data_IF_892161092397
#
_entry.id   IF_892161092397
#
_cell.length_a   1.000
_cell.length_b   1.000
_cell.length_c   1.000
_cell.angle_alpha   90.00
_cell.angle_beta   90.00
_cell.angle_gamma   90.00
#
_symmetry.space_group_name_H-M   'P 1'
#
loop_
_entity.id
_entity.type
_entity.pdbx_description
1 polymer ?
#
# COMPACT_ATOMS: atom_id res chain seq x y z
N UNK A 1 -2.73 7.69 51.51
CA UNK A 1 -1.39 7.77 51.08
C UNK A 1 -1.51 6.33 50.04
N UNK A 2 -2.48 7.22 48.64
CA UNK A 2 -2.74 5.92 47.66
C UNK A 2 -2.10 6.21 46.58
N UNK A 3 -0.62 5.19 46.17
CA UNK A 3 0.03 5.35 45.30
C UNK A 3 -0.58 4.60 44.08
N UNK A 4 -1.59 5.31 43.37
CA UNK A 4 -2.21 4.59 42.52
C UNK A 4 -1.56 4.43 41.31
N UNK A 5 -0.74 3.55 40.36
CA UNK A 5 -0.77 2.87 39.63
C UNK A 5 -0.54 3.92 38.51
N UNK A 6 0.34 4.85 38.46
CA UNK A 6 1.25 5.42 36.85
C UNK A 6 1.05 4.28 35.80
N UNK A 7 0.21 3.41 35.31
CA UNK A 7 0.38 3.03 34.00
C UNK A 7 0.94 3.97 32.77
N UNK A 8 1.75 4.43 33.09
CA UNK A 8 3.00 4.62 32.02
C UNK A 8 2.19 3.83 30.91
N UNK A 9 1.44 3.88 29.83
CA UNK A 9 2.00 3.22 28.36
C UNK A 9 2.94 3.32 27.93
N UNK A 10 4.29 2.72 27.98
CA UNK A 10 5.36 2.54 27.33
C UNK A 10 5.32 2.99 26.06
N UNK A 11 5.61 3.82 25.04
CA UNK A 11 5.29 4.07 24.05
C UNK A 11 6.15 2.70 23.00
N UNK A 12 5.23 1.99 22.07
CA UNK A 12 5.43 0.67 21.36
C UNK A 12 6.35 0.76 20.28
N UNK A 13 7.85 2.04 20.50
CA UNK A 13 8.91 1.67 20.28
C UNK A 13 9.67 0.63 20.77
N UNK A 14 9.43 -0.50 19.72
CA UNK A 14 10.35 -1.84 19.69
C UNK A 14 9.58 -3.01 19.28
N UNK A 15 9.60 -2.71 17.95
CA UNK A 15 8.78 -4.01 16.80
C UNK A 15 9.95 -3.51 15.78
N UNK A 16 10.99 -3.90 15.85
CA UNK A 16 11.91 -4.06 14.58
C UNK A 16 10.92 -4.21 13.57
N UNK A 17 11.03 -3.04 12.55
CA UNK A 17 10.47 -3.37 11.04
C UNK A 17 10.40 -4.03 10.75
N UNK A 18 9.68 -5.56 9.76
CA UNK A 18 9.76 -6.08 8.72
C UNK A 18 10.75 -5.38 7.82
N UNK A 19 11.40 -6.03 7.14
CA UNK A 19 12.12 -5.15 5.97
C UNK A 19 11.48 -4.91 4.94
N UNK A 20 10.64 -6.14 4.92
CA UNK A 20 9.41 -6.01 3.35
C UNK A 20 8.47 -4.89 3.75
N UNK A 21 7.94 -4.19 5.04
CA UNK A 21 7.07 -3.54 5.09
C UNK A 21 7.47 -2.29 4.46
N UNK A 22 8.98 -1.62 4.99
CA UNK A 22 9.84 -0.86 4.65
C UNK A 22 10.35 -1.29 2.73
N UNK A 23 10.30 -2.23 2.60
CA UNK A 23 10.02 -2.52 0.58
C UNK A 23 9.09 -2.17 0.08
N UNK A 24 7.67 -2.23 1.11
CA UNK A 24 6.84 -1.84 0.38
C UNK A 24 6.40 -0.57 0.57
N UNK A 25 6.76 0.40 1.42
CA UNK A 25 6.67 1.61 1.78
C UNK A 25 7.39 2.25 0.87
N UNK A 26 8.71 1.98 0.47
CA UNK A 26 9.29 3.03 -0.83
C UNK A 26 8.28 2.54 -2.23
N UNK A 27 8.44 0.69 -2.30
CA UNK A 27 7.35 0.49 -3.56
C UNK A 27 6.10 1.85 -4.04
N UNK A 28 5.80 1.74 -2.68
CA UNK A 28 4.08 2.78 -2.57
C UNK A 28 4.57 4.28 -2.71
N UNK A 29 5.84 4.93 -2.33
CA UNK A 29 6.32 5.80 -2.83
C UNK A 29 6.66 6.08 -3.99
N UNK A 30 7.60 5.27 -4.41
CA UNK A 30 8.14 5.16 -6.13
C UNK A 30 6.67 5.10 -6.83
N UNK A 31 5.59 4.27 -6.70
CA UNK A 31 4.58 4.05 -7.56
C UNK A 31 4.01 5.92 -7.24
N UNK A 32 4.03 6.33 -6.52
CA UNK A 32 3.16 7.81 -6.12
C UNK A 32 3.56 8.78 -7.40
N UNK A 33 5.36 9.07 -6.68
CA UNK A 33 5.85 9.07 -7.49
C UNK A 33 5.74 9.89 -8.99
N UNK A 34 5.77 8.23 -9.73
CA UNK A 34 5.71 7.62 -11.05
C UNK A 34 3.98 8.27 -11.74
N UNK A 35 3.30 7.65 -10.52
CA UNK A 35 1.65 8.30 -11.58
C UNK A 35 2.18 9.71 -11.46
N UNK A 36 2.25 10.89 -10.10
CA UNK A 36 1.96 12.32 -10.62
C UNK A 36 2.95 12.21 -11.48
N UNK A 37 3.71 11.92 -12.21
CA UNK A 37 4.93 12.33 -13.50
C UNK A 37 3.89 11.53 -14.60
N UNK A 38 3.50 10.47 -14.82
CA UNK A 38 2.72 9.99 -15.76
C UNK A 38 1.60 11.36 -15.61
N UNK A 39 0.54 12.05 -14.73
CA UNK A 39 -0.43 13.20 -15.00
C UNK A 39 0.52 14.09 -15.41
N UNK A 40 1.92 14.85 -15.15
CA UNK A 40 1.83 15.59 -16.52
C UNK A 40 1.96 15.42 -18.01
N UNK A 41 2.53 14.15 -18.47
CA UNK A 41 2.29 13.46 -19.68
C UNK A 41 0.90 13.02 -20.15
N UNK A 42 0.17 13.17 -19.15
CA UNK A 42 -1.72 12.72 -19.79
C UNK A 42 -2.01 13.93 -20.11
N UNK A 43 -1.40 15.51 -19.41
CA UNK A 43 -1.69 16.81 -20.11
C UNK A 43 -1.67 17.28 -21.46
N UNK A 44 -0.76 16.47 -22.18
CA UNK A 44 -0.83 16.40 -23.54
C UNK A 44 -2.17 15.82 -24.73
N UNK A 45 -2.23 14.70 -23.50
CA UNK A 45 -4.25 14.43 -24.26
C UNK A 45 -4.84 14.47 -24.15
N UNK A 46 -5.05 16.35 -23.66
CA UNK A 46 -6.06 16.73 -23.41
C UNK A 46 -7.61 16.14 -22.81
N UNK A 47 -7.42 15.64 -21.68
CA UNK A 47 -8.16 14.73 -21.12
C UNK A 47 -9.57 15.34 -20.38
N UNK A 48 -10.91 14.94 -19.76
CA UNK A 48 -11.46 15.62 -19.34
C UNK A 48 -10.92 16.08 -18.07
N UNK A 49 -11.20 16.89 -17.74
CA UNK A 49 -10.43 18.03 -16.06
C UNK A 49 -10.87 16.81 -14.64
N UNK A 50 -11.55 15.90 -14.75
CA UNK A 50 -12.07 14.74 -13.54
C UNK A 50 -11.06 13.92 -13.89
N UNK A 51 -10.94 13.51 -14.96
CA UNK A 51 -9.45 12.51 -15.24
C UNK A 51 -8.04 12.78 -14.61
N UNK A 52 -8.03 13.92 -14.59
CA UNK A 52 -6.61 14.31 -14.08
C UNK A 52 -6.76 14.50 -12.48
N UNK A 53 -7.91 15.13 -12.04
CA UNK A 53 -8.09 15.05 -10.75
C UNK A 53 -7.99 13.76 -10.04
N UNK A 54 -9.15 12.65 -10.58
CA UNK A 54 -8.76 11.01 -10.39
C UNK A 54 -7.22 10.74 -9.93
N UNK A 55 -6.87 10.70 -11.11
CA UNK A 55 -4.96 10.27 -11.09
C UNK A 55 -4.44 11.38 -10.48
N UNK A 56 -4.47 12.30 -10.06
CA UNK A 56 -3.87 13.55 -8.89
C UNK A 56 -3.93 12.75 -7.56
N UNK A 57 -5.26 12.27 -6.85
CA UNK A 57 -6.23 12.03 -5.82
C UNK A 57 -5.58 10.60 -5.91
N UNK A 58 -5.43 9.67 -6.66
CA UNK A 58 -5.10 8.73 -6.29
C UNK A 58 -3.30 8.34 -5.79
N UNK A 59 -2.33 9.57 -6.76
CA UNK A 59 -0.83 9.34 -6.83
C UNK A 59 -0.83 9.59 -5.37
N UNK A 60 -1.39 10.84 -4.52
CA UNK A 60 -1.54 11.16 -3.32
C UNK A 60 -1.85 9.93 -2.45
N UNK A 61 -3.05 9.73 -2.66
CA UNK A 61 -3.68 8.35 -2.18
C UNK A 61 -1.87 7.25 -1.46
N UNK A 62 -1.61 6.78 -2.66
CA UNK A 62 0.04 5.92 -2.85
C UNK A 62 0.33 6.43 -1.95
N UNK A 63 1.08 7.80 -2.26
CA UNK A 63 2.20 8.26 -1.05
C UNK A 63 1.76 8.17 0.49
N UNK A 64 0.71 8.63 0.79
CA UNK A 64 -0.26 8.74 2.14
C UNK A 64 -0.28 7.09 2.43
N UNK A 65 -0.69 6.41 1.27
CA UNK A 65 -0.36 4.66 1.90
C UNK A 65 0.83 4.29 2.16
N UNK A 66 2.16 4.73 1.67
CA UNK A 66 3.42 4.74 1.77
C UNK A 66 4.00 5.25 3.20
N UNK A 67 3.66 6.59 3.15
CA UNK A 67 3.50 6.78 4.62
C UNK A 67 2.97 5.79 5.67
N UNK A 68 1.77 5.40 5.67
CA UNK A 68 0.96 4.68 6.56
C UNK A 68 1.30 3.37 6.91
N UNK A 69 2.54 2.81 5.75
CA UNK A 69 3.14 1.45 5.94
C UNK A 69 4.65 2.02 7.04
N UNK A 70 4.85 3.32 7.18
CA UNK A 70 6.38 3.48 7.71
C UNK A 70 5.77 3.43 9.25
N UNK A 71 4.50 3.90 9.82
CA UNK A 71 3.40 4.24 10.73
C UNK A 71 3.20 2.97 11.23
N UNK A 72 2.70 1.95 10.57
CA UNK A 72 2.21 0.22 11.05
C UNK A 72 0.66 0.94 10.77
N UNK A 73 -0.18 1.49 9.91
CA UNK A 73 -1.40 2.41 10.56
C UNK A 73 -2.27 1.51 9.85
N UNK A 74 -3.22 0.10 10.48
CA UNK A 74 -4.57 -0.54 10.13
C UNK A 74 -5.01 -0.05 8.91
N UNK A 75 -5.19 1.68 8.41
CA UNK A 75 -6.07 1.72 7.23
C UNK A 75 -5.07 1.44 5.94
N UNK A 76 -3.10 1.53 6.34
CA UNK A 76 -2.48 1.61 4.86
C UNK A 76 -2.91 0.09 4.28
N UNK A 77 -2.76 -1.32 5.21
CA UNK A 77 -3.12 -2.63 5.14
C UNK A 77 -4.40 -2.84 4.21
N UNK A 78 -4.99 -2.40 4.53
CA UNK A 78 -6.26 -2.69 3.88
C UNK A 78 -6.27 -1.65 2.35
N UNK A 79 -5.48 -0.41 2.33
CA UNK A 79 -5.93 0.15 0.91
C UNK A 79 -4.83 -0.79 0.14
N UNK A 80 -3.27 -0.96 0.68
CA UNK A 80 -2.26 -2.20 0.03
C UNK A 80 -3.16 -3.62 -0.68
N UNK A 81 -4.20 -4.07 0.40
CA UNK A 81 -4.76 -5.37 -0.21
C UNK A 81 -5.67 -5.14 -1.29
N UNK A 82 -6.26 -4.12 -1.42
CA UNK A 82 -7.66 -3.47 -2.29
C UNK A 82 -6.77 -3.01 -3.41
N UNK A 83 -5.43 -2.72 -3.28
CA UNK A 83 -4.71 -1.73 -4.47
C UNK A 83 -4.03 -2.71 -5.18
N UNK A 84 -3.49 -3.94 -4.55
CA UNK A 84 -3.01 -4.81 -5.20
C UNK A 84 -3.85 -5.56 -5.99
N UNK A 85 -4.93 -5.63 -5.20
CA UNK A 85 -6.26 -7.30 -5.75
C UNK A 85 -6.69 -6.07 -6.90
N UNK A 86 -7.17 -5.00 -7.14
CA UNK A 86 -7.53 -4.22 -8.49
C UNK A 86 -6.01 -4.01 -9.61
N UNK A 87 -4.74 -4.33 -9.30
CA UNK A 87 -3.49 -4.01 -10.17
C UNK A 87 -3.71 -5.25 -10.30
N UNK A 88 -4.02 -6.57 -9.76
CA UNK A 88 -3.77 -8.03 -10.41
C UNK A 88 -5.05 -8.03 -11.27
N UNK A 89 -6.40 -7.13 -11.07
CA UNK A 89 -7.25 -7.70 -11.95
C UNK A 89 -7.16 -7.40 -13.56
N UNK A 90 -6.63 -5.70 -13.10
CA UNK A 90 -6.22 -5.21 -14.08
C UNK A 90 -5.15 -5.66 -15.20
N UNK A 91 -3.75 -6.00 -14.53
CA UNK A 91 -3.19 -6.78 -15.52
C UNK A 91 -3.38 -8.31 -15.79
N UNK A 92 -4.16 -8.99 -15.23
CA UNK A 92 -4.88 -10.27 -15.48
C UNK A 92 -5.93 -9.62 -17.05
N UNK A 93 -6.45 -8.61 -17.13
CA UNK A 93 -7.26 -8.32 -18.10
C UNK A 93 -6.22 -7.84 -19.57
N UNK A 94 -5.36 -6.58 -19.40
CA UNK A 94 -4.18 -6.28 -20.02
C UNK A 94 -3.29 -7.44 -20.68
N UNK A 95 -3.07 -8.48 -20.08
CA UNK A 95 -2.38 -9.88 -20.51
C UNK A 95 -2.64 -10.36 -21.85
N UNK A 96 -4.23 -10.93 -21.17
CA UNK A 96 -5.20 -11.23 -22.76
C UNK A 96 -5.39 -10.67 -23.30
N UNK A 97 -4.73 -9.11 -23.20
CA UNK A 97 -5.23 -8.24 -24.63
C UNK A 97 -3.90 -8.16 -26.03
N UNK A 98 -3.10 -8.03 -24.94
CA UNK A 98 -2.38 -7.10 -25.73
C UNK A 98 -0.30 -7.01 -25.80
N UNK A 99 -0.23 -7.94 -24.52
CA UNK A 99 1.29 -8.11 -24.46
C UNK A 99 1.79 -8.67 -23.62
N UNK A 100 2.92 -9.61 -23.70
CA UNK A 100 3.22 -10.65 -22.98
C UNK A 100 4.00 -9.98 -21.40
N UNK A 101 4.85 -8.73 -21.53
CA UNK A 101 4.91 -7.56 -20.63
C UNK A 101 4.33 -7.36 -19.73
N UNK A 102 3.16 -7.20 -19.51
CA UNK A 102 2.15 -7.27 -18.79
C UNK A 102 2.44 -8.74 -17.36
N UNK A 103 2.52 -9.47 -17.63
CA UNK A 103 3.01 -10.90 -16.96
C UNK A 103 3.81 -10.41 -15.54
N UNK A 104 4.90 -9.26 -16.20
CA UNK A 104 5.62 -8.80 -15.04
C UNK A 104 5.24 -8.43 -13.88
N UNK A 105 4.05 -7.59 -14.62
CA UNK A 105 3.03 -6.28 -13.44
C UNK A 105 2.52 -7.53 -12.55
N UNK A 106 1.86 -8.47 -13.04
CA UNK A 106 0.73 -9.32 -12.56
C UNK A 106 1.66 -10.23 -11.66
N UNK A 107 3.36 -10.14 -12.22
CA UNK A 107 3.77 -11.19 -11.00
C UNK A 107 4.01 -10.69 -9.80
N UNK A 108 4.76 -9.43 -10.19
CA UNK A 108 5.07 -8.27 -8.70
C UNK A 108 3.62 -8.20 -8.21
N UNK A 109 2.24 -7.90 -8.52
CA UNK A 109 0.91 -7.49 -7.92
C UNK A 109 0.51 -9.06 -7.48
N UNK A 110 1.07 -10.33 -7.14
CA UNK A 110 0.39 -11.28 -6.76
C UNK A 110 1.65 -11.44 -5.77
N UNK A 111 2.78 -11.53 -6.07
CA UNK A 111 3.77 -11.34 -5.04
C UNK A 111 3.76 -10.48 -3.55
N UNK A 112 3.69 -9.35 -3.68
CA UNK A 112 2.98 -8.34 -3.51
C UNK A 112 1.97 -8.88 -2.29
N UNK A 113 0.90 -8.53 -3.18
CA UNK A 113 -0.71 -9.31 -2.52
C UNK A 113 -0.50 -10.48 -1.14
N UNK A 114 0.28 -11.41 -1.75
CA UNK A 114 0.71 -12.60 -1.14
C UNK A 114 1.37 -11.91 0.17
N UNK A 115 2.31 -11.41 -0.19
CA UNK A 115 3.38 -11.04 1.04
C UNK A 115 2.73 -10.06 2.30
N UNK A 116 1.62 -8.81 1.57
CA UNK A 116 0.62 -7.94 2.50
C UNK A 116 -0.23 -9.17 3.21
N UNK A 117 -0.67 -10.55 2.82
CA UNK A 117 -1.46 -11.32 3.77
C UNK A 117 -1.02 -12.27 4.51
N UNK A 118 0.42 -11.79 4.28
CA UNK A 118 1.17 -12.72 5.55
C UNK A 118 1.00 -12.57 7.04
N UNK A 119 0.59 -13.31 7.97
CA UNK A 119 0.35 -12.87 9.01
C UNK A 119 1.17 -12.26 10.26
N UNK A 120 2.77 -12.20 9.96
CA UNK A 120 3.76 -11.25 10.31
C UNK A 120 3.48 -9.79 9.93
N UNK A 121 2.82 -9.73 7.90
CA UNK A 121 2.50 -8.38 8.02
C UNK A 121 1.41 -7.72 8.77
N UNK A 122 0.23 -8.61 9.19
CA UNK A 122 -1.21 -8.47 9.19
C UNK A 122 -0.66 -7.71 11.04
N UNK A 123 -0.13 -8.76 12.07
CA UNK A 123 0.63 -7.78 12.80
C UNK A 123 1.66 -6.87 13.59
N UNK A 124 1.69 -6.64 12.39
CA UNK A 124 2.35 -5.43 12.56
C UNK A 124 1.67 -3.95 12.47
N UNK A 125 0.22 -4.43 11.44
CA UNK A 125 -0.62 -3.23 11.28
C UNK A 125 -1.60 -3.62 12.57
N UNK A 126 -1.78 -4.89 13.53
CA UNK A 126 -2.71 -5.09 14.11
C UNK A 126 -3.86 -5.50 13.53
N UNK A 127 -3.80 -5.88 12.49
CA UNK A 127 -4.76 -6.56 11.75
C UNK A 127 -5.38 -7.78 12.08
N UNK A 128 -4.96 -8.30 13.54
CA UNK A 128 -4.94 -9.77 13.59
C UNK A 128 -6.75 -9.57 13.64
N UNK A 129 -7.09 -10.85 12.78
CA UNK A 129 -8.63 -11.67 13.00
C UNK A 129 -8.05 -12.80 13.56
N UNK A 130 -8.32 -12.64 15.03
CA UNK A 130 -8.01 -14.77 15.36
C UNK A 130 -7.45 -14.15 16.70
N UNK A 131 -9.18 -14.96 17.81
CA UNK A 131 -9.18 -14.86 18.75
C UNK A 131 -7.37 -15.82 19.63
N UNK A 132 -6.68 -14.77 20.90
CA UNK A 132 -5.75 -14.99 21.17
C UNK A 132 -5.77 -16.40 22.08
N UNK A 133 -5.14 -17.75 21.62
CA UNK A 133 -5.07 -18.36 22.48
C UNK A 133 -4.48 -18.30 23.78
#
# INVERSE_FOLDING_TARGET
MEAGASGSQQPQQGRKRPLGVTILAYLYLFSGIFVLGMVQAMMAENLPAETFLAWLLYGVALMATGVGFMYGMKWAWWLAVVNQSLSALIMLVLTVINDPIWLFGLFISLVVLYYVLRPHVKEFFGVEAGPSK
#
